data_IF_805903622141
#
_entry.id   IF_805903622141
#
_cell.length_a   1.000
_cell.length_b   1.000
_cell.length_c   1.000
_cell.angle_alpha   90.00
_cell.angle_beta   90.00
_cell.angle_gamma   90.00
#
_symmetry.space_group_name_H-M   'P 1'
#
loop_
_entity.id
_entity.type
_entity.pdbx_description
1 polymer ?
#
# COMPACT_ATOMS: atom_id res chain seq x y z
N UNK A 1 24.45 -33.30 10.05
CA UNK A 1 23.55 -33.09 9.55
C UNK A 1 22.64 -31.53 8.98
N UNK A 2 23.54 -31.03 7.90
CA UNK A 2 23.18 -30.10 7.40
C UNK A 2 21.62 -29.51 7.96
N UNK A 3 21.21 -28.24 8.51
CA UNK A 3 20.31 -27.59 8.61
C UNK A 3 20.14 -27.01 7.03
N UNK A 4 19.06 -27.81 6.21
CA UNK A 4 18.34 -26.84 5.29
C UNK A 4 17.90 -25.77 5.63
N UNK A 5 18.32 -24.77 5.47
CA UNK A 5 17.56 -23.53 5.43
C UNK A 5 16.60 -23.54 4.71
N UNK A 6 14.91 -23.80 4.93
CA UNK A 6 14.09 -23.37 4.33
C UNK A 6 13.92 -21.97 3.69
N UNK A 7 14.54 -21.67 2.54
CA UNK A 7 14.27 -20.40 1.87
C UNK A 7 12.41 -19.47 1.77
N UNK A 8 12.28 -19.18 2.50
CA UNK A 8 10.97 -18.46 2.68
C UNK A 8 10.92 -17.02 1.68
N UNK A 9 10.75 -18.01 0.04
CA UNK A 9 10.82 -16.94 -0.86
C UNK A 9 9.25 -16.20 -1.32
N UNK A 10 8.29 -16.08 -0.22
CA UNK A 10 7.31 -15.33 0.02
C UNK A 10 7.34 -14.09 -0.37
N UNK A 11 7.10 -13.06 -1.06
CA UNK A 11 6.67 -11.88 -1.66
C UNK A 11 8.12 -11.59 -2.22
N UNK A 12 8.47 -11.98 -3.38
CA UNK A 12 9.22 -12.10 -4.57
C UNK A 12 8.60 -11.81 -5.43
N UNK A 13 9.52 -11.14 -7.00
CA UNK A 13 8.71 -11.09 -7.78
C UNK A 13 8.52 -12.03 -8.91
N UNK A 14 8.96 -13.31 -8.90
CA UNK A 14 8.60 -14.27 -9.59
C UNK A 14 7.21 -14.94 -9.05
N UNK A 15 6.60 -14.88 -7.78
CA UNK A 15 5.47 -15.54 -7.66
C UNK A 15 3.98 -14.39 -8.35
N UNK A 16 4.03 -13.46 -9.16
CA UNK A 16 3.02 -13.21 -9.52
C UNK A 16 2.92 -13.82 -10.73
N UNK A 17 2.17 -14.59 -11.21
CA UNK A 17 1.68 -15.38 -12.51
C UNK A 17 0.63 -15.14 -12.81
N UNK A 18 0.36 -14.27 -13.90
CA UNK A 18 -0.81 -14.11 -14.88
C UNK A 18 -1.80 -14.96 -14.93
N UNK A 19 -1.42 -16.29 -15.12
CA UNK A 19 -2.19 -17.52 -15.62
C UNK A 19 -2.40 -18.18 -14.11
N UNK A 20 -2.06 -17.83 -12.84
CA UNK A 20 -2.57 -18.44 -11.68
C UNK A 20 -4.47 -18.44 -11.63
N UNK A 21 -4.19 -20.13 -11.02
CA UNK A 21 -5.64 -20.33 -11.31
C UNK A 21 -7.03 -19.53 -10.60
N UNK A 22 -6.61 -18.45 -9.44
CA UNK A 22 -7.25 -17.64 -9.10
C UNK A 22 -7.45 -16.27 -10.54
N UNK A 23 -6.89 -15.86 -11.34
CA UNK A 23 -7.34 -14.69 -12.41
C UNK A 23 -7.87 -15.96 -13.70
N UNK A 24 -7.19 -16.91 -13.90
CA UNK A 24 -8.42 -17.48 -14.87
C UNK A 24 -10.12 -18.11 -14.33
N UNK A 25 -9.98 -18.29 -13.53
CA UNK A 25 -11.39 -18.34 -12.50
C UNK A 25 -12.12 -17.20 -12.58
N UNK A 26 -11.61 -16.43 -11.59
CA UNK A 26 -12.40 -14.97 -11.87
C UNK A 26 -12.75 -14.42 -13.28
N UNK A 27 -12.10 -14.88 -14.19
CA UNK A 27 -12.26 -14.14 -15.96
C UNK A 27 -13.42 -15.35 -16.56
N UNK A 28 -14.00 -16.33 -15.45
CA UNK A 28 -14.89 -17.75 -16.69
C UNK A 28 -15.92 -17.29 -16.07
N UNK A 29 -15.66 -17.16 -14.35
CA UNK A 29 -16.97 -17.34 -13.70
C UNK A 29 -17.71 -15.64 -13.06
N UNK A 30 -17.06 -14.51 -14.00
CA UNK A 30 -17.54 -13.55 -13.56
C UNK A 30 -18.28 -13.30 -12.38
N UNK A 31 -17.92 -13.49 -10.86
CA UNK A 31 -18.86 -13.90 -9.79
C UNK A 31 -19.84 -12.74 -9.17
N UNK A 32 -20.88 -12.72 -8.48
CA UNK A 32 -21.69 -11.53 -8.19
C UNK A 32 -20.80 -10.19 -7.55
N UNK A 33 -19.71 -10.81 -6.23
CA UNK A 33 -18.70 -10.40 -5.73
C UNK A 33 -18.07 -9.63 -6.32
N UNK A 34 -17.31 -10.13 -7.06
CA UNK A 34 -16.64 -9.25 -8.05
C UNK A 34 -17.21 -8.01 -8.64
N UNK A 35 -18.01 -8.11 -9.44
CA UNK A 35 -19.21 -7.00 -9.35
C UNK A 35 -19.22 -6.00 -8.71
N UNK A 36 -20.03 -6.31 -7.77
CA UNK A 36 -19.70 -5.51 -5.92
C UNK A 36 -18.64 -4.65 -6.45
N UNK A 37 -17.52 -5.44 -6.04
CA UNK A 37 -16.21 -4.68 -5.68
C UNK A 37 -15.32 -3.80 -6.79
N UNK A 38 -15.76 -3.87 -7.90
CA UNK A 38 -15.05 -3.94 -9.25
C UNK A 38 -15.85 -2.52 -9.89
N UNK A 39 -17.01 -2.39 -9.23
CA UNK A 39 -17.74 -1.27 -9.76
C UNK A 39 -18.61 -0.02 -8.40
N UNK A 40 -17.92 -0.56 -7.30
CA UNK A 40 -17.65 0.65 -6.52
C UNK A 40 -16.44 1.33 -6.34
N UNK A 41 -16.88 2.86 -7.08
CA UNK A 41 -15.86 3.93 -6.94
C UNK A 41 -15.44 4.20 -6.04
N UNK A 42 -16.00 4.13 -4.57
CA UNK A 42 -15.21 4.21 -3.70
C UNK A 42 -14.12 3.35 -3.46
N UNK A 43 -13.91 1.90 -3.56
CA UNK A 43 -13.10 1.15 -3.66
C UNK A 43 -11.95 1.17 -4.43
N UNK A 44 -10.66 0.59 -4.02
CA UNK A 44 -9.81 0.32 -4.72
C UNK A 44 -9.24 -1.31 -4.53
N UNK A 45 -8.85 -1.79 -6.10
CA UNK A 45 -7.83 -3.01 -5.60
C UNK A 45 -6.78 -3.47 -6.14
N UNK A 46 -5.97 -3.96 -4.96
CA UNK A 46 -4.61 -4.80 -5.68
C UNK A 46 -4.39 -5.95 -5.76
N UNK A 47 -3.63 -6.11 -6.84
CA UNK A 47 -2.95 -7.61 -7.09
C UNK A 47 -2.12 -7.65 -6.46
N UNK A 48 -1.86 -9.01 -5.48
CA UNK A 48 -1.09 -9.09 -5.02
C UNK A 48 0.57 -10.08 -4.79
N UNK A 49 1.45 -9.80 -5.08
CA UNK A 49 2.11 -11.28 -5.41
C UNK A 49 2.21 -12.75 -5.60
N UNK A 50 1.56 -13.16 -4.18
CA UNK A 50 0.73 -14.42 -4.23
C UNK A 50 -0.32 -14.57 -4.98
N UNK A 51 -0.37 -13.93 -5.92
CA UNK A 51 -1.71 -14.42 -7.15
C UNK A 51 -3.20 -13.86 -6.20
N UNK A 52 -2.88 -13.06 -4.94
CA UNK A 52 -4.46 -12.74 -4.23
C UNK A 52 -4.70 -11.41 -4.80
N UNK A 53 -6.03 -11.07 -4.57
CA UNK A 53 -6.31 -9.39 -4.20
C UNK A 53 -7.03 -9.02 -3.60
N UNK A 54 -6.60 -7.85 -3.05
CA UNK A 54 -6.85 -7.09 -1.66
C UNK A 54 -8.00 -5.88 -2.45
N UNK A 55 -8.93 -5.73 -1.78
CA UNK A 55 -10.04 -4.88 -1.79
C UNK A 55 -9.62 -3.75 -0.59
N UNK A 56 -10.21 -2.31 -1.01
CA UNK A 56 -9.62 -1.74 0.24
C UNK A 56 -10.24 -0.43 -0.09
N UNK A 57 -11.19 0.30 1.31
CA UNK A 57 -11.68 1.51 1.44
C UNK A 57 -10.86 2.19 2.38
N UNK A 58 -9.79 3.68 1.92
CA UNK A 58 -8.77 4.56 2.21
C UNK A 58 -7.97 3.95 3.31
N UNK A 59 -7.45 2.89 2.31
CA UNK A 59 -6.29 1.95 3.50
C UNK A 59 -6.40 0.79 4.46
N UNK A 60 -8.14 0.87 4.87
CA UNK A 60 -8.90 -0.18 5.54
C UNK A 60 -9.07 -1.10 4.29
N UNK A 61 -8.35 -2.42 4.91
CA UNK A 61 -9.02 -3.78 4.14
C UNK A 61 -10.31 -4.25 4.12
N UNK A 62 -10.94 -4.26 3.33
CA UNK A 62 -12.46 -4.60 3.24
C UNK A 62 -12.59 -5.95 2.94
N UNK A 63 -11.23 -6.84 2.21
CA UNK A 63 -11.52 -8.08 2.21
C UNK A 63 -10.23 -8.36 1.11
N UNK A 64 -9.30 -9.36 1.60
CA UNK A 64 -7.95 -10.37 0.92
C UNK A 64 -8.89 -11.41 0.46
N UNK A 65 -8.44 -11.95 -1.01
CA UNK A 65 -9.53 -12.90 -1.42
C UNK A 65 -8.37 -13.72 -2.39
N UNK A 66 -8.47 -15.37 -1.99
CA UNK A 66 -7.37 -16.18 -2.48
C UNK A 66 -8.44 -17.24 -3.40
N UNK A 67 -7.70 -17.90 -4.14
CA UNK A 67 -8.42 -19.47 -5.14
C UNK A 67 -7.53 -20.18 -3.83
N UNK A 68 -9.15 -20.92 -3.56
CA UNK A 68 -8.58 -22.16 -2.45
C UNK A 68 -8.82 -23.54 -3.49
N UNK A 69 -7.36 -24.37 -3.74
CA UNK A 69 -6.92 -25.02 -4.24
C UNK A 69 -7.69 -26.43 -3.87
N UNK A 70 -8.00 -26.81 -2.77
CA UNK A 70 -8.28 -27.62 -1.79
C UNK A 70 -10.21 -27.55 -2.02
N UNK A 71 -10.11 -26.23 -1.95
CA UNK A 71 -12.30 -25.92 -1.85
C UNK A 71 -11.84 -26.09 -3.40
N UNK A 72 -11.55 -25.63 -4.73
CA UNK A 72 -12.00 -25.01 -6.14
C UNK A 72 -13.06 -24.04 -6.03
N UNK A 73 -11.98 -23.55 -4.75
CA UNK A 73 -13.33 -21.47 -4.63
C UNK A 73 -12.33 -20.82 -4.11
N UNK A 74 -12.98 -19.56 -4.66
CA UNK A 74 -12.56 -18.41 -3.70
C UNK A 74 -13.07 -18.07 -2.42
N UNK A 75 -11.71 -17.97 -1.26
CA UNK A 75 -12.37 -17.70 0.00
C UNK A 75 -11.31 -16.19 -0.11
N UNK A 76 -12.48 -15.35 0.93
CA UNK A 76 -12.00 -14.00 1.36
C UNK A 76 -12.09 -13.78 2.88
N UNK A 77 -11.11 -13.31 3.67
CA UNK A 77 -11.07 -12.86 5.08
C UNK A 77 -10.94 -11.28 5.20
N UNK A 78 -11.35 -10.96 5.99
CA UNK A 78 -11.78 -9.23 6.64
C UNK A 78 -11.13 -9.34 8.22
N UNK A 79 -10.32 -8.28 8.38
CA UNK A 79 -10.40 -7.53 9.64
C UNK A 79 -11.89 -7.84 10.80
N UNK A 80 -11.86 -8.53 11.63
CA UNK A 80 -12.91 -8.95 12.66
C UNK A 80 -13.37 -7.42 13.15
N UNK A 81 -12.96 -6.50 13.65
CA UNK A 81 -13.35 -5.28 13.93
C UNK A 81 -14.16 -4.45 12.69
N UNK A 82 -13.78 -4.61 11.28
CA UNK A 82 -14.84 -4.31 10.56
C UNK A 82 -16.04 -5.18 9.88
N UNK A 83 -16.13 -6.25 11.09
CA UNK A 83 -17.34 -6.93 11.14
C UNK A 83 -18.02 -6.35 12.17
N UNK A 84 -17.60 -5.66 12.75
CA UNK A 84 -18.30 -5.34 14.21
C UNK A 84 -17.85 -5.76 15.42
N UNK A 85 -16.76 -6.82 15.30
CA UNK A 85 -16.27 -7.35 16.63
C UNK A 85 -14.99 -6.65 17.13
N UNK A 86 -15.30 -5.73 17.59
CA UNK A 86 -14.00 -4.52 18.05
C UNK A 86 -13.44 -5.28 19.62
N UNK A 87 -13.74 -6.63 19.92
CA UNK A 87 -12.57 -7.06 21.08
C UNK A 87 -11.49 -7.10 20.29
N UNK A 88 -10.16 -7.06 20.91
CA UNK A 88 -8.84 -7.66 20.56
C UNK A 88 -8.91 -8.97 21.43
N UNK A 89 -8.11 -10.29 20.26
CA UNK A 89 -7.82 -11.48 20.84
C UNK A 89 -6.38 -11.73 21.35
N UNK A 90 -5.72 -10.62 21.62
CA UNK A 90 -4.46 -10.27 22.80
C UNK A 90 -3.96 -9.32 22.51
N UNK A 91 -2.52 -9.06 22.30
CA UNK A 91 -1.64 -7.91 22.19
C UNK A 91 -0.12 -8.67 21.42
N UNK A 92 -0.11 -7.61 20.42
CA UNK A 92 1.09 -8.17 19.73
C UNK A 92 2.61 -7.66 20.52
N UNK A 93 3.40 -8.59 20.15
CA UNK A 93 5.17 -8.53 20.75
C UNK A 93 5.37 -6.82 21.65
N UNK A 94 4.32 -6.19 20.40
CA UNK A 94 4.59 -4.61 21.02
C UNK A 94 3.47 -3.85 21.96
N UNK A 95 3.00 -4.47 22.28
CA UNK A 95 1.61 -4.54 23.02
C UNK A 95 0.77 -4.03 22.32
N UNK A 96 0.44 -3.73 21.58
CA UNK A 96 -0.82 -3.64 21.13
C UNK A 96 -1.54 -3.92 20.84
N UNK A 97 -2.91 -3.98 20.60
CA UNK A 97 -4.20 -4.44 20.54
C UNK A 97 -4.13 -5.46 19.38
N UNK A 98 -4.19 -7.16 19.29
CA UNK A 98 -4.30 -8.04 18.12
C UNK A 98 -5.28 -8.20 17.84
N UNK A 99 -6.11 -7.98 16.35
CA UNK A 99 -6.94 -8.50 15.81
C UNK A 99 -7.29 -9.78 14.81
N UNK A 100 -8.43 -10.21 15.04
CA UNK A 100 -7.49 -11.63 13.62
C UNK A 100 -8.71 -11.21 12.47
N UNK A 101 -8.32 -12.06 11.46
CA UNK A 101 -8.62 -12.22 10.40
C UNK A 101 -9.91 -12.92 10.27
N UNK A 102 -11.07 -12.94 9.95
CA UNK A 102 -12.27 -14.08 9.95
C UNK A 102 -12.42 -13.64 8.37
N UNK A 103 -13.18 -15.09 7.90
CA UNK A 103 -13.74 -15.34 6.70
C UNK A 103 -14.82 -14.40 6.83
N UNK A 104 -14.72 -14.04 5.42
CA UNK A 104 -15.66 -13.07 4.74
C UNK A 104 -16.73 -13.58 3.46
N UNK A 105 -18.02 -14.06 3.80
CA UNK A 105 -18.91 -14.55 3.18
C UNK A 105 -18.89 -14.08 1.76
N UNK A 106 -18.54 -14.77 0.62
CA UNK A 106 -18.43 -13.84 -0.62
C UNK A 106 -20.07 -14.40 -1.63
N UNK A 107 -20.75 -15.12 -0.92
CA UNK A 107 -21.39 -15.78 -1.53
C UNK A 107 -22.71 -15.16 -1.17
N UNK A 108 -22.55 -14.93 0.28
CA UNK A 108 -23.96 -13.62 0.77
C UNK A 108 -23.54 -12.43 0.88
N UNK A 109 -22.52 -12.06 0.31
CA UNK A 109 -21.79 -10.24 -0.11
C UNK A 109 -22.65 -9.41 -0.96
N UNK A 110 -23.23 -8.76 0.18
CA UNK A 110 -24.36 -8.09 -0.73
C UNK A 110 -23.98 -5.82 -0.64
N UNK A 111 -24.43 -5.22 -0.93
CA UNK A 111 -24.40 -3.78 -0.88
C UNK A 111 -24.19 -3.07 0.70
N UNK A 112 -25.19 -3.55 1.18
CA UNK A 112 -25.67 -3.19 2.25
C UNK A 112 -24.21 -3.72 3.45
N UNK A 113 -23.76 -4.93 3.55
CA UNK A 113 -22.07 -5.54 3.97
C UNK A 113 -21.26 -4.70 3.81
N UNK A 114 -21.26 -4.09 2.57
CA UNK A 114 -20.33 -3.51 2.34
C UNK A 114 -20.47 -2.05 2.51
N UNK A 115 -21.71 -1.22 2.65
CA UNK A 115 -21.46 -0.27 3.47
C UNK A 115 -21.32 -0.26 4.59
N UNK A 116 -21.80 -1.39 5.58
CA UNK A 116 -21.32 -1.42 6.93
C UNK A 116 -19.91 -1.69 7.30
N UNK A 117 -19.04 -1.87 6.59
CA UNK A 117 -17.65 -2.13 6.81
C UNK A 117 -17.09 -1.22 6.30
N UNK A 118 -17.44 -0.33 5.24
CA UNK A 118 -16.54 0.97 5.16
C UNK A 118 -17.20 1.64 5.66
N UNK A 119 -18.40 2.24 6.64
CA UNK A 119 -18.72 3.09 7.86
C UNK A 119 -17.70 2.30 9.06
N UNK A 120 -17.38 0.97 9.50
CA UNK A 120 -16.65 0.49 10.45
C UNK A 120 -15.10 0.96 10.30
N UNK A 121 -14.89 0.97 8.91
CA UNK A 121 -13.41 1.45 8.38
C UNK A 121 -13.64 3.02 8.85
N UNK A 122 -13.86 3.71 8.50
CA UNK A 122 -13.69 5.10 8.58
C UNK A 122 -14.36 5.77 9.57
N UNK A 123 -14.96 4.95 10.66
CA UNK A 123 -15.18 5.22 12.23
C UNK A 123 -13.44 5.03 12.73
N UNK A 124 -12.83 3.70 12.35
CA UNK A 124 -11.67 3.14 12.92
C UNK A 124 -10.24 4.19 12.65
N UNK A 125 -9.96 4.90 11.33
CA UNK A 125 -9.53 5.62 11.50
C UNK A 125 -9.94 7.57 11.64
N UNK A 126 -11.10 7.82 11.51
CA UNK A 126 -12.08 9.12 12.11
C UNK A 126 -11.58 9.04 13.79
N UNK A 127 -12.04 8.03 14.16
CA UNK A 127 -11.90 8.47 16.17
C UNK A 127 -10.66 8.60 16.69
N UNK A 128 -9.59 8.88 15.32
CA UNK A 128 -8.27 9.43 16.27
C UNK A 128 -7.88 11.25 15.68
N UNK A 129 -9.29 11.40 15.31
CA UNK A 129 -8.78 12.72 14.22
C UNK A 129 -8.81 14.05 15.03
N UNK A 130 -8.01 14.29 16.15
CA UNK A 130 -7.93 15.94 16.24
C UNK A 130 -7.55 16.32 14.71
N UNK A 131 -8.53 16.61 13.76
CA UNK A 131 -8.81 17.29 12.68
C UNK A 131 -7.31 17.50 11.56
N UNK A 132 -5.57 17.72 12.16
CA UNK A 132 -4.87 17.52 11.80
C UNK A 132 -3.94 16.10 11.91
N UNK A 133 -4.35 15.49 12.92
CA UNK A 133 -3.45 14.44 12.75
C UNK A 133 -4.39 13.03 12.19
N UNK A 134 -4.44 13.15 10.78
CA UNK A 134 -4.93 12.14 9.81
C UNK A 134 -4.32 10.91 10.06
N UNK A 135 -4.33 9.69 9.64
CA UNK A 135 -3.81 8.47 9.65
C UNK A 135 -3.41 8.55 8.21
N UNK A 136 -2.22 8.28 8.01
CA UNK A 136 -0.85 8.22 7.04
C UNK A 136 -1.56 7.46 5.98
N UNK A 137 -2.48 5.90 6.77
CA UNK A 137 -3.18 4.82 5.74
C UNK A 137 -4.55 5.79 4.64
N UNK A 138 -5.54 6.58 5.79
CA UNK A 138 -6.56 7.51 4.91
C UNK A 138 -5.88 8.24 3.83
N UNK A 139 -4.69 8.84 4.13
CA UNK A 139 -3.93 10.18 2.99
C UNK A 139 -3.57 9.25 2.35
N UNK A 140 -2.75 7.68 2.07
CA UNK A 140 -2.49 7.52 1.08
C UNK A 140 -4.15 6.68 0.24
N UNK A 141 -5.01 6.34 0.98
CA UNK A 141 -6.44 5.65 0.00
C UNK A 141 -6.77 6.82 -0.89
N UNK A 142 -6.70 7.62 0.50
CA UNK A 142 -7.67 9.41 -0.90
C UNK A 142 -6.59 9.75 -2.50
N UNK A 143 -5.31 9.30 -2.12
CA UNK A 143 -4.16 10.09 -3.16
C UNK A 143 -4.72 9.11 -4.15
N UNK A 144 -4.60 7.17 -3.77
CA UNK A 144 -4.76 6.46 -4.85
C UNK A 144 -6.22 6.82 -5.32
N UNK A 145 -7.35 6.93 -4.70
CA UNK A 145 -9.11 7.33 -5.44
C UNK A 145 -9.06 9.08 -6.23
N UNK A 146 -8.09 9.49 -6.23
CA UNK A 146 -7.69 10.99 -6.53
C UNK A 146 -7.16 10.35 -8.11
N UNK A 147 -5.81 9.96 -7.77
CA UNK A 147 -5.22 9.89 -9.29
C UNK A 147 -5.32 8.11 -9.84
N UNK A 148 -5.65 8.01 -10.99
CA UNK A 148 -5.73 6.64 -11.59
C UNK A 148 -4.27 5.96 -11.75
N UNK A 149 -3.20 6.80 -12.15
CA UNK A 149 -1.75 6.87 -11.95
C UNK A 149 -1.10 5.61 -10.70
N UNK A 150 -1.93 5.60 -9.76
CA UNK A 150 -1.48 4.70 -8.72
C UNK A 150 -1.78 3.20 -8.90
N UNK A 151 -0.50 2.65 -9.26
CA UNK A 151 -0.59 1.24 -9.61
C UNK A 151 -0.46 0.17 -8.84
N UNK A 152 0.10 0.21 -7.58
CA UNK A 152 0.32 -0.29 -6.50
C UNK A 152 0.01 0.76 -4.93
N UNK A 153 -0.65 0.22 -4.09
CA UNK A 153 -0.51 0.85 -2.86
C UNK A 153 0.19 0.14 -2.09
N UNK A 154 1.13 -1.21 -2.15
CA UNK A 154 1.87 -1.50 -0.67
C UNK A 154 3.18 -2.48 -1.70
N UNK A 155 3.82 -2.05 -2.15
CA UNK A 155 5.10 -2.82 -2.78
C UNK A 155 5.97 -3.27 -1.57
N UNK A 156 5.62 -4.90 -1.80
CA UNK A 156 6.62 -5.74 -0.55
C UNK A 156 7.44 -6.39 -1.15
N UNK A 157 9.16 -6.78 -0.93
CA UNK A 157 9.52 -7.34 -1.03
C UNK A 157 10.31 -7.78 -0.21
N UNK A 158 10.60 -9.46 0.11
CA UNK A 158 11.17 -10.43 0.99
C UNK A 158 11.92 -11.11 0.03
N UNK A 159 13.24 -10.97 0.04
CA UNK A 159 14.19 -12.02 -0.47
C UNK A 159 15.27 -12.41 0.40
N UNK A 160 15.67 -13.38 1.45
CA UNK A 160 16.26 -13.64 2.51
C UNK A 160 16.69 -12.50 3.60
N UNK A 161 17.65 -11.53 3.67
CA UNK A 161 17.77 -10.98 4.52
C UNK A 161 17.17 -9.00 4.01
N UNK A 162 17.21 -9.29 2.64
CA UNK A 162 16.34 -8.11 1.97
C UNK A 162 15.38 -8.04 1.76
N UNK A 163 14.86 -6.94 2.94
CA UNK A 163 13.11 -6.63 3.50
C UNK A 163 12.92 -5.14 3.03
N UNK A 164 11.79 -5.02 1.67
CA UNK A 164 11.51 -3.46 1.14
C UNK A 164 9.97 -3.42 1.65
N UNK A 165 9.27 -2.44 1.92
CA UNK A 165 8.47 -2.00 1.93
C UNK A 165 8.17 -0.33 1.37
N UNK A 166 7.67 -0.05 0.41
CA UNK A 166 7.40 1.06 -0.35
C UNK A 166 5.81 1.01 -0.19
N UNK A 167 5.19 2.28 0.17
CA UNK A 167 3.92 3.24 -0.22
C UNK A 167 3.36 3.21 -1.13
N UNK A 168 4.07 3.62 -2.22
CA UNK A 168 3.44 3.62 -3.60
C UNK A 168 3.60 3.98 -5.11
N UNK A 169 3.03 2.96 -6.08
CA UNK A 169 3.79 3.40 -6.90
C UNK A 169 2.80 3.87 -8.19
N UNK A 170 3.29 4.56 -8.91
CA UNK A 170 2.67 5.63 -9.94
C UNK A 170 3.30 4.90 -11.23
N UNK A 171 2.67 4.77 -12.03
CA UNK A 171 3.16 4.86 -13.85
C UNK A 171 2.41 6.15 -13.90
N UNK A 172 3.10 7.09 -14.50
CA UNK A 172 2.66 8.38 -14.99
C UNK A 172 3.54 8.30 -16.93
N UNK A 173 2.76 8.52 -17.94
CA UNK A 173 3.39 8.72 -19.09
C UNK A 173 4.65 8.26 -19.47
N UNK A 174 4.20 6.19 -18.61
CA UNK A 174 5.03 5.34 -19.14
C UNK A 174 6.21 5.39 -17.97
N UNK A 175 6.64 6.58 -17.22
CA UNK A 175 7.19 6.13 -16.38
C UNK A 175 7.29 5.63 -14.73
N UNK A 176 7.23 4.78 -14.23
CA UNK A 176 7.42 4.12 -12.73
C UNK A 176 7.95 4.59 -12.10
N UNK A 177 7.66 5.27 -11.01
CA UNK A 177 8.03 5.56 -10.08
C UNK A 177 7.94 5.40 -8.11
N UNK A 178 8.59 5.21 -7.66
CA UNK A 178 8.91 4.58 -6.22
C UNK A 178 8.19 5.87 -5.13
N UNK A 179 7.02 5.96 -4.65
CA UNK A 179 6.52 6.95 -3.56
C UNK A 179 6.66 6.58 -2.42
N UNK A 180 7.26 7.17 -1.27
CA UNK A 180 7.42 7.18 0.16
C UNK A 180 6.47 7.79 0.62
N UNK A 181 5.39 8.30 1.03
CA UNK A 181 4.40 8.80 2.12
C UNK A 181 4.68 9.04 3.22
N UNK A 182 5.16 10.07 3.41
CA UNK A 182 4.79 10.50 4.80
C UNK A 182 4.00 11.74 5.17
N UNK A 183 3.17 11.87 6.68
CA UNK A 183 2.75 12.70 7.54
C UNK A 183 3.40 13.82 7.67
N UNK A 184 3.23 15.22 7.34
CA UNK A 184 3.95 16.39 7.94
C UNK A 184 4.61 16.12 9.56
N UNK A 185 3.84 15.57 10.36
CA UNK A 185 3.96 15.26 11.75
C UNK A 185 5.02 14.03 12.50
N UNK A 186 5.34 13.31 10.87
CA UNK A 186 6.46 11.90 11.09
C UNK A 186 7.44 12.28 11.71
N UNK A 187 8.13 11.96 12.66
CA UNK A 187 9.13 12.23 13.31
C UNK A 187 10.48 11.79 12.52
N UNK A 188 10.81 10.52 11.58
CA UNK A 188 11.34 10.01 11.07
C UNK A 188 12.02 11.62 9.64
N UNK A 189 10.93 12.55 9.94
CA UNK A 189 11.99 14.16 9.06
C UNK A 189 12.15 14.79 9.61
N UNK A 190 12.61 14.64 10.89
CA UNK A 190 13.39 15.68 11.56
C UNK A 190 14.30 14.78 13.08
N UNK A 191 15.06 15.50 12.86
CA UNK A 191 15.87 14.98 14.13
C UNK A 191 16.39 16.53 14.79
N UNK A 192 16.24 16.54 16.18
CA UNK A 192 16.64 17.76 17.37
C UNK A 192 18.32 17.86 17.03
N UNK A 193 18.90 19.11 16.47
CA UNK A 193 20.11 19.34 16.21
C UNK A 193 21.62 19.75 17.48
N UNK A 194 20.22 20.16 18.05
CA UNK A 194 21.14 19.74 19.50
C UNK A 194 21.06 19.05 20.21
N UNK A 195 20.41 17.79 20.40
CA UNK A 195 20.23 16.35 20.74
C UNK A 195 20.30 15.69 20.15
N UNK A 196 20.90 15.24 18.60
CA UNK A 196 20.98 14.02 18.06
C UNK A 196 21.23 14.47 16.70
N UNK A 197 22.87 14.58 16.48
CA UNK A 197 23.72 14.33 15.24
C UNK A 197 23.51 13.42 14.54
N UNK A 198 22.79 12.60 14.49
CA UNK A 198 22.41 11.48 13.58
C UNK A 198 21.29 11.82 12.18
N UNK A 199 21.70 11.69 11.27
CA UNK A 199 20.98 11.75 9.79
C UNK A 199 19.31 11.70 10.40
N UNK A 200 18.48 11.67 10.17
CA UNK A 200 17.15 11.90 9.72
C UNK A 200 17.24 10.40 9.01
N UNK A 201 16.20 9.39 9.87
CA UNK A 201 15.92 7.64 9.40
C UNK A 201 15.27 8.04 7.86
N UNK A 202 14.66 9.16 7.93
CA UNK A 202 13.96 9.35 6.05
C UNK A 202 15.08 8.96 5.01
N UNK A 203 16.46 9.63 5.42
CA UNK A 203 17.41 9.68 4.58
C UNK A 203 17.90 8.34 4.06
N UNK A 204 18.17 7.57 5.27
CA UNK A 204 18.67 6.50 4.96
C UNK A 204 17.53 5.44 4.32
N UNK A 205 16.33 5.62 4.75
CA UNK A 205 15.23 4.87 3.96
C UNK A 205 15.22 5.60 2.03
N UNK A 206 15.08 6.68 1.99
CA UNK A 206 15.36 7.36 0.49
C UNK A 206 16.71 6.38 -0.36
N UNK A 207 18.10 6.54 0.60
CA UNK A 207 19.10 5.94 -0.08
C UNK A 207 18.94 4.42 -0.25
N UNK A 208 18.40 3.56 0.70
CA UNK A 208 18.08 2.17 0.23
C UNK A 208 17.18 2.32 -0.15
N UNK A 209 16.08 2.84 -1.14
CA UNK A 209 14.88 2.64 -1.75
C UNK A 209 16.01 3.35 -2.89
N UNK A 210 16.36 4.19 -3.59
CA UNK A 210 17.29 4.26 -4.46
C UNK A 210 18.30 3.12 -5.00
N UNK A 211 19.02 2.43 -4.15
CA UNK A 211 20.04 1.39 -3.81
C UNK A 211 19.14 0.12 -4.48
N UNK A 212 18.18 -0.11 -3.62
CA UNK A 212 17.05 -1.43 -4.03
C UNK A 212 16.91 -0.97 -5.60
N UNK A 213 16.03 -0.16 -5.83
CA UNK A 213 15.18 0.26 -7.28
C UNK A 213 16.66 0.02 -8.51
N UNK A 214 17.78 0.53 -8.38
CA UNK A 214 18.74 0.50 -9.21
C UNK A 214 19.32 -1.13 -8.84
N UNK A 215 19.42 -1.93 -8.01
CA UNK A 215 19.67 -3.15 -7.78
C UNK A 215 18.56 -3.90 -9.13
N UNK A 216 17.45 -3.94 -8.46
CA UNK A 216 16.59 -4.93 -9.01
C UNK A 216 16.14 -4.54 -10.60
N UNK A 217 16.38 -3.17 -11.32
CA UNK A 217 16.05 -2.63 -12.51
C UNK A 217 14.89 -3.40 -12.87
N UNK A 218 15.79 -4.54 -13.73
CA UNK A 218 14.78 -5.22 -14.90
C UNK A 218 13.92 -6.10 -14.41
N UNK A 219 13.77 -6.35 -12.73
CA UNK A 219 12.96 -7.47 -12.30
C UNK A 219 11.46 -6.57 -12.08
N UNK A 220 11.91 -5.26 -11.57
CA UNK A 220 10.74 -4.31 -11.30
C UNK A 220 10.07 -4.06 -12.67
N UNK A 221 10.66 -3.74 -13.73
CA UNK A 221 10.23 -3.52 -15.09
C UNK A 221 8.97 -4.98 -15.39
N UNK A 222 9.74 -6.02 -15.48
CA UNK A 222 9.05 -7.11 -15.94
C UNK A 222 8.08 -7.47 -14.72
N UNK A 223 8.13 -7.26 -13.45
CA UNK A 223 6.76 -7.48 -12.21
C UNK A 223 5.74 -6.21 -12.65
N UNK A 224 5.72 -5.30 -13.39
CA UNK A 224 5.01 -4.31 -13.05
C UNK A 224 4.31 -4.27 -14.70
N UNK A 225 4.91 -5.05 -15.51
CA UNK A 225 4.66 -5.37 -16.79
C UNK A 225 3.00 -6.50 -16.41
N UNK A 226 3.51 -7.43 -15.67
CA UNK A 226 2.81 -8.71 -15.58
C UNK A 226 1.23 -7.93 -14.52
N UNK A 227 1.87 -6.54 -13.82
CA UNK A 227 1.14 -6.91 -13.07
C UNK A 227 -0.10 -5.77 -13.69
N UNK A 228 0.17 -5.10 -14.69
CA UNK A 228 -0.54 -3.92 -15.58
C UNK A 228 -1.16 -5.16 -16.59
N UNK A 229 -0.84 -5.89 -16.98
CA UNK A 229 -1.13 -7.13 -17.93
C UNK A 229 -2.41 -7.81 -17.43
N UNK A 230 -2.67 -8.02 -15.97
CA UNK A 230 -3.57 -8.94 -14.90
C UNK A 230 -4.19 -7.66 -14.94
N UNK A 231 -4.12 -6.41 -14.67
CA UNK A 231 -5.29 -5.21 -14.50
C UNK A 231 -6.03 -5.42 -15.36
N UNK A 232 -5.26 -4.50 -16.39
CA UNK A 232 -6.09 -4.27 -17.76
C UNK A 232 -6.74 -5.99 -18.05
N UNK A 233 -6.91 -7.06 -18.26
CA UNK A 233 -7.46 -8.29 -18.21
C UNK A 233 -8.80 -8.69 -17.79
N UNK A 234 -8.44 -7.85 -16.44
CA UNK A 234 -9.37 -7.96 -15.59
C UNK A 234 -10.77 -6.45 -15.09
N UNK A 235 -10.40 -5.57 -16.61
CA UNK A 235 -11.08 -4.27 -16.67
C UNK A 235 -10.94 -3.30 -15.31
N UNK A 236 -9.52 -3.22 -14.13
CA UNK A 236 -9.19 -2.65 -13.41
C UNK A 236 -8.29 -1.20 -13.47
N UNK A 237 -7.17 -1.11 -14.59
CA UNK A 237 -7.31 -0.15 -15.37
C UNK A 237 -7.35 0.03 -17.11
N UNK A 238 -6.44 0.86 -17.33
CA UNK A 238 -6.41 0.81 -19.23
C UNK A 238 -5.14 1.54 -19.01
N UNK A 239 -4.18 1.29 -18.68
CA UNK A 239 -2.70 1.86 -18.59
C UNK A 239 -2.03 0.98 -19.36
N UNK A 240 -1.67 1.90 -20.70
CA UNK A 240 -0.32 1.07 -21.71
C UNK A 240 0.56 1.02 -21.05
N UNK A 241 1.12 -0.28 -20.99
CA UNK A 241 2.58 -1.20 -20.16
C UNK A 241 3.44 -1.28 -21.60
N UNK A 242 3.26 -1.00 -22.75
CA UNK A 242 4.20 -1.47 -24.09
C UNK A 242 5.53 -0.85 -23.56
N UNK A 243 5.60 0.37 -23.27
CA UNK A 243 6.71 1.42 -23.09
C UNK A 243 7.13 1.87 -21.35
N UNK A 244 7.44 1.45 -20.55
CA UNK A 244 7.44 1.63 -19.64
C UNK A 244 8.96 1.87 -19.13
N UNK A 245 9.50 2.81 -18.51
CA UNK A 245 10.65 2.87 -18.15
C UNK A 245 10.60 3.61 -16.98
N UNK A 246 11.58 3.53 -16.16
CA UNK A 246 12.03 3.19 -14.50
C UNK A 246 12.53 4.77 -13.93
N UNK A 247 11.80 5.21 -13.16
CA UNK A 247 12.15 6.34 -12.31
C UNK A 247 13.60 5.39 -11.32
N UNK A 248 14.41 5.79 -11.44
CA UNK A 248 16.05 5.69 -10.88
C UNK A 248 15.64 5.86 -8.89
N UNK A 249 15.16 7.46 -9.12
CA UNK A 249 14.93 8.30 -8.12
C UNK A 249 13.71 8.06 -7.00
N UNK A 250 13.76 7.43 -5.96
CA UNK A 250 12.63 7.32 -5.02
C UNK A 250 11.92 8.85 -5.03
N UNK A 251 11.08 8.64 -4.98
CA UNK A 251 10.28 10.07 -4.14
C UNK A 251 9.58 10.26 -3.16
N UNK A 252 9.58 11.51 -2.15
CA UNK A 252 9.05 11.44 -0.69
C UNK A 252 7.91 12.40 -0.87
N UNK A 253 6.38 11.99 -0.80
CA UNK A 253 5.69 12.83 -0.61
C UNK A 253 5.48 13.01 0.53
N UNK A 254 5.51 14.51 1.06
CA UNK A 254 4.62 15.21 2.45
C UNK A 254 3.63 15.64 2.61
N UNK A 255 2.31 15.15 3.58
CA UNK A 255 1.40 15.22 3.30
C UNK A 255 0.94 16.51 4.79
N UNK A 256 1.24 17.63 3.89
CA UNK A 256 0.84 18.87 5.08
C UNK A 256 -0.33 19.08 5.53
N UNK A 257 -1.09 18.60 6.56
CA UNK A 257 -2.06 18.53 7.04
C UNK A 257 -2.51 19.36 8.10
N UNK A 258 -1.93 20.63 8.20
CA UNK A 258 -1.48 21.79 9.22
C UNK A 258 -2.96 22.73 8.83
N UNK A 259 -3.86 23.02 9.81
CA UNK A 259 -4.99 23.90 9.24
C UNK A 259 -4.48 25.62 9.33
N UNK A 260 -3.80 25.45 10.50
CA UNK A 260 -2.96 27.04 10.67
C UNK A 260 -1.72 27.46 10.33
N UNK A 261 -1.33 28.03 9.56
CA UNK A 261 -0.29 28.79 9.09
C UNK A 261 -0.22 29.85 10.38
N UNK A 262 1.43 29.38 11.45
CA UNK A 262 2.39 29.56 12.43
C UNK A 262 3.44 29.59 11.69
N UNK A 263 4.40 30.89 12.76
CA UNK A 263 5.55 31.24 12.58
C UNK A 263 6.22 29.05 12.85
N UNK A 264 5.80 28.95 14.12
CA UNK A 264 6.60 27.19 14.69
C UNK A 264 6.72 26.53 13.41
N UNK A 265 5.00 26.38 12.52
CA UNK A 265 5.08 25.36 11.39
C UNK A 265 5.35 25.92 10.46
N UNK A 266 5.92 26.64 10.13
CA UNK A 266 6.65 27.38 8.83
C UNK A 266 8.15 26.91 8.73
N UNK A 267 8.68 27.13 10.29
CA UNK A 267 10.16 27.30 10.61
C UNK A 267 10.25 25.57 10.38
N UNK A 268 8.98 24.63 10.97
CA UNK A 268 9.69 22.87 10.80
C UNK A 268 9.37 22.43 8.83
N UNK A 269 8.39 23.25 8.24
CA UNK A 269 8.36 22.97 6.95
C UNK A 269 9.90 23.46 6.18
N UNK A 270 10.29 24.83 6.61
CA UNK A 270 11.27 24.78 5.87
C UNK A 270 12.99 24.09 6.71
N UNK A 271 12.74 23.37 7.54
CA UNK A 271 13.62 22.82 8.02
C UNK A 271 13.98 21.19 7.30
N UNK A 272 12.97 20.71 7.02
CA UNK A 272 12.68 19.80 6.30
C UNK A 272 13.03 19.97 5.18
N UNK A 273 12.35 21.16 4.25
CA UNK A 273 12.64 21.04 3.03
C UNK A 273 14.22 21.72 2.75
N UNK A 274 15.12 22.07 3.64
CA UNK A 274 16.71 22.08 4.11
C UNK A 274 17.22 20.69 4.01
N UNK A 275 16.75 20.19 4.75
CA UNK A 275 16.96 18.59 5.56
C UNK A 275 17.35 18.01 3.86
N UNK A 276 15.97 18.13 3.10
CA UNK A 276 15.75 17.01 1.85
C UNK A 276 16.99 17.58 0.44
N UNK A 277 16.60 18.80 0.15
CA UNK A 277 17.91 19.67 -0.07
C UNK A 277 19.22 19.81 -0.23
N UNK A 278 19.22 19.81 0.86
CA UNK A 278 20.99 19.52 1.18
C UNK A 278 21.31 17.41 1.23
N UNK A 279 20.63 16.72 1.10
CA UNK A 279 20.65 15.04 0.54
C UNK A 279 19.93 14.69 -0.43
N UNK A 280 19.59 15.71 -1.67
CA UNK A 280 19.52 15.26 -2.73
C UNK A 280 18.37 14.66 -3.43
N UNK A 281 17.31 14.83 -2.27
CA UNK A 281 16.44 14.00 -2.40
C UNK A 281 14.99 14.58 -2.93
N UNK A 282 14.49 13.94 -3.69
CA UNK A 282 13.51 14.43 -4.80
C UNK A 282 11.64 14.20 -4.33
N UNK A 283 11.51 15.24 -3.85
CA UNK A 283 10.71 15.54 -2.72
C UNK A 283 9.05 16.78 -3.08
N UNK A 284 8.01 16.43 -2.41
CA UNK A 284 6.92 16.90 -2.57
C UNK A 284 6.36 16.93 -1.13
N UNK A 285 5.79 18.33 -0.73
CA UNK A 285 5.05 18.71 0.03
C UNK A 285 3.68 19.28 -0.52
N UNK A 286 2.44 18.46 -0.32
CA UNK A 286 1.19 18.67 -0.39
C UNK A 286 0.66 18.78 0.41
N UNK A 287 -0.35 20.28 -0.17
CA UNK A 287 -1.71 20.50 0.80
C UNK A 287 -2.81 19.75 1.17
N UNK A 288 -2.95 19.00 2.66
CA UNK A 288 -4.76 18.14 2.40
C UNK A 288 -5.37 18.90 2.88
#
# INVERSE_FOLDING_TARGET
MMQKDVINNSGTFSELNPKAKFFEELRAQQPKWWTLFSKDNELYIDIRKDNSINVYYYGGSVAKINYSKSKKSFVATIHQKYLGDDKPRGRTPKGKDKFEKEPLDLENLNETTIADIKKRIKNDYVRHINNEKIAEKWIQGKMIKENPNYVDSEFQYNKNSEKLRIDLIELSEGILSFVELKNIFNKCLWNDPEKNLKKPAIIDQMEKYQSFINKHETDLLDYYKKLIEIKNSLGLTKIDYSNITLNKIPKLIIANTYKKDTRKRQERILNIENLLKSNSIDYKIIKL
#
